data_IF_244600776181
#
_entry.id   IF_244600776181
#
_cell.length_a   1.000
_cell.length_b   1.000
_cell.length_c   1.000
_cell.angle_alpha   90.00
_cell.angle_beta   90.00
_cell.angle_gamma   90.00
#
_symmetry.space_group_name_H-M   'P 1'
#
loop_
_entity.id
_entity.type
_entity.pdbx_description
1 polymer ?
#
# COMPACT_ATOMS: atom_id res chain seq x y z
N UNK A 1 5.93 -9.26 -44.31
CA UNK A 1 6.49 -8.35 -43.03
C UNK A 1 6.07 -8.83 -41.91
N UNK A 2 7.19 -9.28 -41.39
CA UNK A 2 6.88 -10.18 -39.84
C UNK A 2 7.37 -8.87 -39.17
N UNK A 3 5.72 -8.64 -38.10
CA UNK A 3 6.26 -7.74 -36.83
C UNK A 3 6.85 -8.86 -35.64
N UNK A 4 8.06 -7.90 -35.42
CA UNK A 4 8.57 -8.32 -34.18
C UNK A 4 7.43 -7.85 -33.05
N UNK A 5 7.13 -8.75 -32.81
CA UNK A 5 6.99 -9.01 -30.93
C UNK A 5 8.23 -8.53 -30.30
N UNK A 6 8.23 -7.71 -30.19
CA UNK A 6 9.47 -7.42 -28.97
C UNK A 6 8.91 -7.34 -27.35
N UNK A 7 9.76 -8.58 -26.91
CA UNK A 7 9.87 -8.78 -25.51
C UNK A 7 9.60 -7.84 -24.74
N UNK A 8 7.85 -7.91 -24.00
CA UNK A 8 7.43 -6.83 -23.44
C UNK A 8 7.95 -7.76 -21.92
N UNK A 9 8.44 -8.47 -21.84
CA UNK A 9 8.69 -9.50 -20.32
C UNK A 9 10.19 -9.01 -20.03
N UNK A 10 10.92 -8.44 -20.62
CA UNK A 10 11.99 -7.84 -20.08
C UNK A 10 12.00 -6.77 -19.53
N UNK A 11 10.83 -6.25 -19.73
CA UNK A 11 11.14 -4.81 -19.26
C UNK A 11 10.27 -4.86 -17.68
N UNK A 12 9.15 -6.08 -17.74
CA UNK A 12 8.44 -6.02 -16.43
C UNK A 12 9.77 -6.59 -15.54
N UNK A 13 10.48 -7.42 -15.52
CA UNK A 13 11.62 -8.06 -14.78
C UNK A 13 12.06 -7.08 -13.85
N UNK A 14 12.74 -6.21 -14.70
CA UNK A 14 13.72 -5.33 -14.44
C UNK A 14 12.90 -4.30 -13.24
N UNK A 15 11.88 -3.68 -13.62
CA UNK A 15 11.09 -3.03 -12.85
C UNK A 15 10.71 -3.78 -11.52
N UNK A 16 10.20 -5.23 -11.44
CA UNK A 16 10.38 -5.94 -10.38
C UNK A 16 11.26 -6.04 -9.54
N UNK A 17 12.90 -6.20 -10.37
CA UNK A 17 14.00 -6.38 -9.72
C UNK A 17 14.58 -5.33 -9.23
N UNK A 18 14.26 -3.42 -9.64
CA UNK A 18 14.47 -2.59 -8.94
C UNK A 18 13.72 -2.41 -7.99
N UNK A 19 12.03 -2.71 -7.66
CA UNK A 19 11.03 -2.75 -6.70
C UNK A 19 11.95 -3.10 -5.58
N UNK A 20 12.41 -4.16 -5.78
CA UNK A 20 12.64 -5.55 -4.83
C UNK A 20 13.62 -4.97 -3.56
N UNK A 21 14.82 -4.28 -5.19
CA UNK A 21 15.98 -3.89 -4.33
C UNK A 21 15.58 -2.63 -3.48
N UNK A 22 14.64 -1.74 -3.91
CA UNK A 22 14.36 -0.50 -2.78
C UNK A 22 13.58 -1.21 -1.80
N UNK A 23 12.88 -2.01 -1.85
CA UNK A 23 11.69 -2.50 -0.94
C UNK A 23 13.08 -3.03 -0.05
N UNK A 24 14.04 -3.31 0.09
CA UNK A 24 14.83 -4.03 0.68
C UNK A 24 15.30 -3.07 1.51
N UNK A 25 16.04 -2.16 0.66
CA UNK A 25 16.31 -0.96 1.37
C UNK A 25 15.70 0.13 2.41
N UNK A 26 14.42 0.16 2.27
CA UNK A 26 13.30 1.13 2.92
C UNK A 26 12.79 0.34 4.13
N UNK A 27 12.84 -1.03 4.12
CA UNK A 27 12.37 -1.55 5.04
C UNK A 27 10.85 -1.74 5.05
N UNK A 28 10.21 -2.37 6.51
CA UNK A 28 8.86 -2.47 6.64
C UNK A 28 8.14 -1.33 5.80
N UNK A 29 6.68 -1.48 5.21
CA UNK A 29 5.86 -0.24 5.52
C UNK A 29 4.83 -0.42 6.08
N UNK A 30 3.83 0.14 6.56
CA UNK A 30 2.79 0.39 7.35
C UNK A 30 1.90 0.74 6.67
N UNK A 31 0.28 0.66 6.80
CA UNK A 31 -0.99 0.69 6.51
C UNK A 31 -1.57 1.45 7.76
N UNK A 32 -2.32 2.43 7.73
CA UNK A 32 -3.31 2.75 8.62
C UNK A 32 -4.30 3.27 7.87
N UNK A 33 -5.92 3.32 8.47
CA UNK A 33 -6.85 3.75 8.52
C UNK A 33 -7.34 4.99 9.45
N UNK A 34 -8.42 5.80 9.28
CA UNK A 34 -8.86 6.76 9.51
C UNK A 34 -10.34 6.70 10.02
N UNK A 35 -10.70 7.69 10.75
CA UNK A 35 -12.27 8.48 10.81
C UNK A 35 -12.42 9.28 9.38
N UNK A 36 -11.27 10.01 8.67
CA UNK A 36 -10.95 10.36 7.45
C UNK A 36 -11.75 9.57 6.12
N UNK A 37 -12.21 8.37 6.37
CA UNK A 37 -12.56 7.05 5.55
C UNK A 37 -11.52 7.31 4.63
N UNK A 38 -10.12 7.49 4.64
CA UNK A 38 -8.99 7.14 3.96
C UNK A 38 -8.33 5.52 5.23
N UNK A 39 -7.49 4.71 3.84
CA UNK A 39 -6.58 3.71 4.21
C UNK A 39 -5.31 4.22 3.49
N UNK A 40 -4.07 4.68 4.54
CA UNK A 40 -3.00 4.87 3.86
C UNK A 40 -1.69 4.03 3.98
N UNK A 41 -1.18 4.00 3.08
CA UNK A 41 0.46 3.28 2.82
C UNK A 41 1.40 3.89 3.01
N UNK A 42 2.55 3.79 4.21
CA UNK A 42 3.59 4.85 4.94
C UNK A 42 4.81 3.77 4.18
N UNK A 43 5.89 4.66 3.79
CA UNK A 43 7.24 3.70 3.49
C UNK A 43 8.28 4.88 4.14
N UNK A 44 9.05 4.26 4.72
CA UNK A 44 10.24 4.71 5.26
C UNK A 44 10.78 5.24 4.52
N UNK A 45 11.70 6.39 4.30
CA UNK A 45 12.75 6.74 3.23
C UNK A 45 14.30 5.96 4.07
N UNK A 46 14.47 5.38 2.79
CA UNK A 46 15.67 4.59 2.89
C UNK A 46 16.73 5.58 3.64
N UNK A 47 18.02 5.57 3.95
CA UNK A 47 19.23 5.37 5.20
C UNK A 47 19.94 5.35 3.92
N UNK A 48 20.75 6.38 3.13
CA UNK A 48 21.90 6.03 2.54
C UNK A 48 22.58 5.63 3.84
N UNK A 49 23.69 4.74 3.66
CA UNK A 49 25.01 4.64 4.65
C UNK A 49 26.16 5.62 4.89
N UNK A 50 26.33 6.11 5.99
CA UNK A 50 26.77 7.29 5.53
C UNK A 50 27.98 7.27 5.03
N UNK A 51 28.23 7.26 4.62
CA UNK A 51 29.73 7.25 3.14
C UNK A 51 30.15 8.68 3.83
N UNK A 52 31.14 8.31 5.09
CA UNK A 52 31.96 9.43 5.38
C UNK A 52 31.91 10.65 6.48
N UNK A 53 31.81 10.21 7.45
CA UNK A 53 32.66 10.87 8.60
C UNK A 53 34.42 10.84 8.08
N UNK A 54 34.50 11.82 7.52
CA UNK A 54 36.41 12.01 7.44
C UNK A 54 37.41 12.26 8.93
N UNK A 55 36.47 11.93 9.85
CA UNK A 55 36.99 12.39 11.17
C UNK A 55 38.21 10.90 11.76
N UNK A 56 39.44 11.08 11.73
CA UNK A 56 40.39 10.22 12.35
C UNK A 56 40.00 9.24 13.91
N UNK A 57 40.08 8.34 13.55
CA UNK A 57 39.39 6.87 14.00
C UNK A 57 39.80 7.52 15.87
N UNK A 58 40.78 8.47 15.96
CA UNK A 58 41.25 9.12 17.26
C UNK A 58 40.57 10.15 18.15
N UNK A 59 39.41 10.24 17.31
CA UNK A 59 39.03 11.14 18.22
C UNK A 59 37.08 10.98 18.38
N UNK A 60 36.98 9.72 17.91
CA UNK A 60 35.43 9.32 17.59
C UNK A 60 35.24 8.85 19.14
N UNK A 61 34.33 9.76 19.52
CA UNK A 61 33.66 9.31 21.17
C UNK A 61 33.29 8.34 20.87
N UNK A 62 33.02 6.95 21.60
CA UNK A 62 32.85 5.91 21.74
C UNK A 62 31.17 6.25 21.39
N UNK A 63 30.34 5.16 20.64
CA UNK A 63 29.06 5.63 19.93
C UNK A 63 28.14 5.57 21.03
N UNK A 64 28.16 4.98 22.50
CA UNK A 64 27.97 4.42 23.60
C UNK A 64 26.47 5.73 23.83
N UNK A 65 27.13 7.44 23.64
CA UNK A 65 26.31 8.14 24.27
C UNK A 65 25.47 9.04 22.86
N UNK A 66 25.25 8.42 21.66
CA UNK A 66 24.39 8.65 21.12
C UNK A 66 23.71 7.77 20.80
N UNK A 67 22.40 7.47 21.22
CA UNK A 67 20.93 6.95 20.67
C UNK A 67 21.11 6.99 18.79
N UNK A 68 21.78 5.64 18.31
CA UNK A 68 22.29 5.27 17.08
C UNK A 68 20.66 5.33 16.27
N UNK A 69 20.61 6.89 16.06
CA UNK A 69 19.03 7.52 14.88
C UNK A 69 18.40 6.79 14.88
N UNK A 70 17.71 7.17 15.98
CA UNK A 70 16.04 7.33 16.37
C UNK A 70 15.14 8.18 14.98
N UNK A 71 16.03 9.10 14.34
CA UNK A 71 14.75 9.80 13.05
C UNK A 71 14.66 8.78 11.72
N UNK A 72 13.44 7.79 12.13
CA UNK A 72 12.68 7.48 11.19
C UNK A 72 11.77 8.19 10.17
N UNK A 73 12.30 8.55 8.75
CA UNK A 73 11.36 9.68 8.44
C UNK A 73 10.77 8.66 7.32
N UNK A 74 9.13 8.64 7.93
CA UNK A 74 7.82 8.26 7.25
C UNK A 74 7.29 9.23 6.00
N UNK A 75 6.95 8.53 5.00
CA UNK A 75 6.52 9.11 3.90
C UNK A 75 5.15 8.75 3.76
N UNK A 76 4.12 9.21 3.31
CA UNK A 76 3.07 9.04 2.59
C UNK A 76 3.15 8.46 1.45
N UNK A 77 2.81 7.21 1.16
CA UNK A 77 3.71 6.69 -0.46
C UNK A 77 2.04 6.34 -0.89
N UNK A 78 0.98 6.40 -0.26
CA UNK A 78 -0.06 6.57 -1.33
C UNK A 78 -1.68 6.51 -0.41
N UNK A 79 -2.50 6.95 -1.19
CA UNK A 79 -3.97 6.52 -0.16
C UNK A 79 -4.63 5.41 -1.38
N UNK A 80 -4.89 4.66 -1.00
CA UNK A 80 -5.80 3.33 -1.51
C UNK A 80 -7.21 3.80 -2.22
N UNK A 81 -7.80 3.48 -3.10
CA UNK A 81 -9.08 3.72 -3.75
C UNK A 81 -10.18 4.26 -2.48
N UNK A 82 -10.73 5.50 -2.39
CA UNK A 82 -11.71 6.02 -1.43
C UNK A 82 -12.96 4.85 -1.34
N UNK A 83 -12.96 3.99 -1.07
CA UNK A 83 -14.83 2.99 -1.03
C UNK A 83 -15.19 3.03 0.37
N UNK A 84 -14.73 3.56 1.18
CA UNK A 84 -15.54 3.47 2.64
C UNK A 84 -16.25 5.06 2.59
N UNK A 85 -17.56 4.71 2.97
CA UNK A 85 -18.78 6.01 2.97
C UNK A 85 -18.92 6.15 4.56
N UNK A 86 -18.41 5.60 5.46
CA UNK A 86 -17.82 6.23 6.96
C UNK A 86 -16.46 5.79 7.44
N UNK A 87 -16.49 5.66 8.86
CA UNK A 87 -15.08 5.70 9.74
C UNK A 87 -14.58 4.27 9.12
N UNK A 88 -13.10 4.21 9.04
CA UNK A 88 -12.29 2.99 9.33
C UNK A 88 -11.84 3.22 10.46
N UNK A 89 -12.42 1.55 10.83
CA UNK A 89 -12.01 1.10 11.82
C UNK A 89 -10.47 0.56 12.43
N UNK A 90 -10.27 -0.94 11.07
CA UNK A 90 -9.19 -1.53 11.50
C UNK A 90 -8.98 -1.88 9.71
N UNK A 91 -7.59 -2.33 9.71
CA UNK A 91 -6.92 -2.55 8.36
C UNK A 91 -5.95 -4.03 8.85
N UNK A 92 -5.99 -4.81 7.86
CA UNK A 92 -5.37 -6.14 8.48
C UNK A 92 -4.62 -6.29 6.52
N UNK A 93 -3.16 -6.42 7.03
CA UNK A 93 -2.07 -6.65 5.62
C UNK A 93 -1.85 -8.36 5.49
N UNK A 94 -2.10 -8.91 4.68
CA UNK A 94 -1.67 -10.37 4.54
C UNK A 94 -0.16 -10.34 3.85
N UNK A 95 0.44 -11.24 4.92
CA UNK A 95 2.30 -11.20 4.73
C UNK A 95 2.33 -12.35 3.51
N UNK A 96 1.49 -13.08 3.21
CA UNK A 96 1.64 -14.07 2.73
C UNK A 96 0.97 -13.88 1.02
N UNK A 97 -0.08 -13.18 1.19
CA UNK A 97 -0.96 -12.85 -0.53
C UNK A 97 -0.70 -11.10 -0.79
N UNK A 98 0.20 -10.26 0.09
CA UNK A 98 -0.07 -9.04 0.10
C UNK A 98 -0.98 -8.39 -0.04
N UNK A 99 -2.58 -8.92 0.04
CA UNK A 99 -3.72 -8.62 0.02
C UNK A 99 -3.84 -8.14 1.40
N UNK A 100 -4.71 -6.60 1.11
CA UNK A 100 -4.61 -5.45 2.73
C UNK A 100 -6.41 -5.53 2.66
N UNK A 101 -6.88 -6.19 3.55
CA UNK A 101 -8.20 -5.47 4.39
C UNK A 101 -8.70 -4.55 4.65
N UNK A 102 -9.79 -3.78 4.66
CA UNK A 102 -10.23 -2.81 5.30
C UNK A 102 -11.50 -2.12 6.02
N UNK A 103 -12.06 -2.38 7.14
CA UNK A 103 -13.66 -2.44 7.82
C UNK A 103 -13.69 -1.58 8.60
N UNK A 104 -15.26 -1.03 8.85
CA UNK A 104 -15.80 -0.15 9.68
C UNK A 104 -16.98 0.47 9.66
N UNK A 105 -16.93 1.11 10.03
CA UNK A 105 -19.09 1.45 10.14
C UNK A 105 -19.48 1.33 9.36
N UNK A 106 -19.97 1.71 8.11
CA UNK A 106 -20.21 1.37 6.47
C UNK A 106 -20.53 -0.02 6.73
N UNK A 107 -20.29 -1.06 7.50
CA UNK A 107 -20.54 -2.73 7.27
C UNK A 107 -19.79 -3.14 6.19
N UNK A 108 -18.68 -2.44 5.50
CA UNK A 108 -18.05 -3.07 4.62
C UNK A 108 -16.79 -3.70 4.95
N UNK A 109 -16.56 -4.78 3.98
CA UNK A 109 -15.00 -5.54 4.10
C UNK A 109 -14.68 -4.99 2.50
N UNK A 110 -13.60 -4.47 2.74
CA UNK A 110 -13.35 -4.08 0.93
C UNK A 110 -11.57 -5.04 1.29
N UNK A 111 -11.27 -5.22 0.38
CA UNK A 111 -9.91 -6.18 0.05
C UNK A 111 -8.92 -5.09 -1.66
N UNK A 112 -7.98 -5.04 -1.09
CA UNK A 112 -7.32 -4.26 -2.16
C UNK A 112 -5.82 -5.05 -2.52
N UNK A 113 -5.43 -4.74 -3.58
CA UNK A 113 -4.19 -6.07 -4.25
C UNK A 113 -3.19 -4.37 -4.62
N UNK A 114 -2.26 -4.87 -4.31
CA UNK A 114 -1.14 -4.20 -5.18
C UNK A 114 -0.74 -4.46 -6.07
N UNK A 115 -0.39 -3.51 -7.62
CA UNK A 115 -0.24 -4.41 -8.66
C UNK A 115 1.07 -3.35 -9.12
N UNK A 116 1.80 -3.88 -9.98
CA UNK A 116 3.03 -3.14 -10.71
C UNK A 116 1.69 -2.63 -12.32
N UNK A 117 2.69 -1.11 -12.55
CA UNK A 117 1.80 -0.16 -13.24
C UNK A 117 2.96 -0.56 -14.50
N UNK A 118 2.77 -1.13 -15.55
CA UNK A 118 3.21 -1.35 -17.03
C UNK A 118 3.92 0.65 -16.74
N UNK A 119 5.15 0.35 -16.72
CA UNK A 119 5.86 1.91 -17.89
C UNK A 119 4.83 2.03 -19.42
N UNK A 120 3.78 3.17 -19.35
CA UNK A 120 3.32 3.31 -20.48
C UNK A 120 4.07 4.25 -21.31
N UNK A 121 4.65 3.78 -22.53
CA UNK A 121 5.47 4.93 -23.44
C UNK A 121 4.33 5.88 -23.21
N UNK A 122 4.55 7.73 -22.56
CA UNK A 122 3.72 8.27 -22.52
C UNK A 122 3.56 8.69 -24.05
N UNK A 123 2.04 8.98 -24.68
CA UNK A 123 1.59 9.78 -25.29
C UNK A 123 1.22 10.88 -25.07
N UNK A 124 2.11 12.28 -25.46
CA UNK A 124 1.67 13.32 -25.01
C UNK A 124 -0.12 13.66 -25.07
N UNK A 125 -0.82 13.54 -23.85
CA UNK A 125 -2.15 14.45 -24.22
C UNK A 125 -2.21 15.64 -24.85
N UNK A 126 -2.49 16.06 -25.98
CA UNK A 126 -2.56 17.59 -26.61
C UNK A 126 -3.32 18.51 -25.51
N UNK A 127 -2.92 19.49 -24.57
CA UNK A 127 -2.85 20.37 -24.12
C UNK A 127 -4.26 21.31 -24.63
N UNK A 128 -5.41 20.94 -24.47
CA UNK A 128 -6.26 22.20 -24.86
C UNK A 128 -6.59 23.13 -23.95
N UNK A 129 -6.41 24.43 -24.63
CA UNK A 129 -5.87 25.72 -23.63
C UNK A 129 -7.40 26.50 -24.52
N UNK A 130 -8.50 26.27 -23.27
CA UNK A 130 -9.32 27.16 -23.35
C UNK A 130 -8.99 28.32 -22.11
N UNK A 131 -9.22 29.63 -22.79
CA UNK A 131 -9.23 30.76 -21.58
C UNK A 131 -10.42 31.43 -21.15
N UNK A 132 -10.92 31.68 -19.32
CA UNK A 132 -11.73 32.25 -19.47
C UNK A 132 -11.81 32.14 -17.50
N UNK A 133 -11.36 33.30 -17.37
CA UNK A 133 -11.74 33.81 -15.85
C UNK A 133 -12.95 33.80 -14.64
N UNK A 134 -12.20 32.95 -13.55
CA UNK A 134 -13.51 33.12 -12.38
C UNK A 134 -12.59 32.81 -11.19
N UNK A 135 -12.55 33.87 -10.06
CA UNK A 135 -11.77 33.35 -8.82
C UNK A 135 -12.38 32.72 -7.58
N UNK A 136 -11.09 32.44 -6.78
CA UNK A 136 -10.61 32.42 -4.99
C UNK A 136 -10.40 30.54 -5.27
N UNK A 137 -9.20 30.24 -4.77
CA UNK A 137 -9.46 28.89 -3.67
C UNK A 137 -8.36 28.27 -3.67
N UNK A 138 -7.38 28.65 -3.13
CA UNK A 138 -6.10 28.01 -1.98
C UNK A 138 -5.15 27.19 -2.69
N UNK A 139 -4.05 27.27 -3.35
CA UNK A 139 -2.97 26.29 -3.48
C UNK A 139 -2.92 25.19 -3.05
N UNK A 140 -3.22 24.17 -4.08
CA UNK A 140 -2.95 22.41 -4.12
C UNK A 140 -1.89 22.70 -5.41
N UNK A 141 -0.72 23.25 -5.06
CA UNK A 141 0.50 22.71 -5.85
C UNK A 141 1.24 21.22 -5.24
N UNK A 142 0.56 20.55 -5.82
CA UNK A 142 1.15 19.17 -5.60
C UNK A 142 2.16 18.97 -6.33
N UNK A 143 3.38 19.34 -5.36
CA UNK A 143 5.05 19.03 -5.71
C UNK A 143 4.77 17.56 -6.48
N UNK A 144 4.65 17.30 -7.55
CA UNK A 144 5.45 15.65 -7.91
C UNK A 144 6.86 15.61 -7.10
N UNK A 145 6.55 15.20 -6.34
CA UNK A 145 7.88 14.64 -5.80
C UNK A 145 8.11 13.22 -6.63
N UNK A 146 9.36 13.65 -7.52
CA UNK A 146 9.42 12.42 -8.13
C UNK A 146 9.74 10.90 -7.46
N UNK A 147 8.95 10.26 -7.23
CA UNK A 147 8.94 9.48 -7.45
C UNK A 147 10.12 8.06 -7.58
N UNK A 148 10.94 8.12 -6.44
CA UNK A 148 12.52 7.33 -6.68
C UNK A 148 12.10 5.80 -6.66
N UNK A 149 10.88 5.21 -7.04
CA UNK A 149 10.27 3.93 -6.87
C UNK A 149 9.42 3.62 -7.83
N UNK A 150 9.79 2.11 -8.24
CA UNK A 150 8.67 1.39 -9.38
C UNK A 150 7.50 1.72 -9.29
N UNK A 151 6.61 2.50 -10.32
CA UNK A 151 5.41 2.67 -9.81
C UNK A 151 4.30 1.54 -9.72
N UNK A 152 4.14 1.53 -8.85
CA UNK A 152 2.58 0.05 -8.32
C UNK A 152 1.40 1.11 -7.82
N UNK A 153 0.37 0.60 -8.34
CA UNK A 153 -1.47 0.61 -8.15
C UNK A 153 -1.94 0.17 -7.05
N UNK A 154 -2.60 0.44 -6.36
CA UNK A 154 -3.42 -0.17 -5.23
C UNK A 154 -4.99 -0.31 -6.03
N UNK A 155 -5.37 -1.21 -6.04
CA UNK A 155 -6.93 -1.59 -6.91
C UNK A 155 -7.75 -2.42 -5.68
N UNK A 156 -9.07 -2.06 -5.47
CA UNK A 156 -9.88 -2.44 -5.24
C UNK A 156 -10.35 -3.81 -6.01
N UNK A 157 -10.53 -5.32 -5.66
CA UNK A 157 -10.26 -6.50 -5.58
C UNK A 157 -11.63 -6.77 -4.91
N UNK A 158 -12.30 -6.51 -4.31
CA UNK A 158 -13.42 -7.41 -3.55
C UNK A 158 -14.16 -5.61 -2.75
N UNK A 159 -15.86 -6.21 -2.60
CA UNK A 159 -16.16 -5.21 -1.72
C UNK A 159 -17.56 -6.16 -1.21
N UNK A 160 -17.64 -5.91 0.19
CA UNK A 160 -18.64 -7.09 0.51
C UNK A 160 -19.52 -6.13 1.34
N UNK A 161 -20.76 -5.37 0.94
CA UNK A 161 -21.72 -4.39 1.84
C UNK A 161 -22.47 -5.43 2.97
N UNK A 162 -22.84 -4.74 3.91
CA UNK A 162 -23.94 -5.38 4.61
C UNK A 162 -22.89 -6.82 5.43
N UNK A 163 -21.67 -7.28 5.48
CA UNK A 163 -21.03 -7.74 5.70
C UNK A 163 -21.51 -8.52 7.13
N UNK A 164 -21.66 -7.85 8.00
CA UNK A 164 -22.35 -7.73 9.56
C UNK A 164 -24.07 -7.11 9.41
N UNK A 165 -24.62 -7.17 8.22
CA UNK A 165 -25.82 -6.55 8.22
C UNK A 165 -26.33 -4.83 8.17
N UNK A 166 -26.51 -4.65 9.66
CA UNK A 166 -26.69 -2.72 9.37
C UNK A 166 -25.44 -2.74 10.21
N UNK A 167 -25.24 -3.43 10.86
CA UNK A 167 -24.28 -3.43 12.45
C UNK A 167 -22.65 -3.03 11.19
N UNK A 168 -21.70 -2.28 12.61
CA UNK A 168 -20.65 -1.78 12.30
C UNK A 168 -19.59 -3.03 12.52
N UNK A 169 -18.49 -2.90 11.56
CA UNK A 169 -17.64 -3.65 11.31
C UNK A 169 -16.06 -3.43 12.24
N UNK A 170 -16.05 -3.80 13.62
CA UNK A 170 -15.24 -3.41 14.68
C UNK A 170 -13.23 -3.70 14.37
N UNK A 171 -13.30 -5.01 14.10
CA UNK A 171 -12.19 -5.29 13.45
C UNK A 171 -12.09 -6.65 12.36
N UNK A 172 -10.78 -6.54 11.63
CA UNK A 172 -10.53 -7.68 10.83
C UNK A 172 -9.12 -8.04 10.99
N UNK A 173 -8.96 -9.47 10.45
CA UNK A 173 -7.38 -10.07 10.69
C UNK A 173 -7.35 -11.14 9.54
N UNK A 174 -5.81 -11.32 8.79
CA UNK A 174 -5.54 -12.46 8.19
C UNK A 174 -5.38 -13.83 8.98
N UNK A 175 -5.64 -15.04 8.35
CA UNK A 175 -5.39 -16.54 9.16
C UNK A 175 -5.40 -17.41 8.54
N UNK A 176 -4.47 -18.00 8.63
CA UNK A 176 -4.34 -19.24 7.93
C UNK A 176 -5.66 -19.99 7.95
N UNK A 177 -6.12 -20.63 6.96
CA UNK A 177 -7.02 -21.23 6.46
C UNK A 177 -6.84 -22.97 7.32
N UNK A 178 -7.82 -23.33 8.30
CA UNK A 178 -7.20 -24.80 9.11
C UNK A 178 -8.67 -25.82 8.58
N UNK A 179 -9.37 -25.65 8.59
CA UNK A 179 -10.59 -26.50 7.80
C UNK A 179 -10.54 -27.45 7.10
N UNK A 180 -11.56 -28.15 6.81
CA UNK A 180 -11.30 -29.86 5.96
C UNK A 180 -11.74 -29.53 4.49
N UNK A 181 -11.91 -28.06 4.31
CA UNK A 181 -12.62 -27.73 2.77
C UNK A 181 -11.05 -27.70 2.56
N UNK A 182 -9.90 -27.14 2.94
CA UNK A 182 -8.58 -26.88 2.17
C UNK A 182 -7.89 -27.65 1.45
N UNK A 183 -7.37 -27.29 0.59
CA UNK A 183 -6.83 -28.07 -1.04
C UNK A 183 -5.85 -28.39 0.48
N UNK A 184 -5.10 -29.74 0.28
CA UNK A 184 -3.79 -30.09 0.70
C UNK A 184 -2.67 -30.01 -0.31
N UNK A 185 -1.83 -29.19 0.76
CA UNK A 185 -0.37 -29.05 0.06
C UNK A 185 -0.49 -27.14 -0.13
N UNK A 186 -1.26 -26.67 -0.57
CA UNK A 186 -2.12 -25.14 -0.57
C UNK A 186 -1.98 -24.43 0.68
N UNK A 187 -1.16 -23.18 0.89
CA UNK A 187 -1.03 -22.51 1.96
C UNK A 187 -2.52 -21.18 1.70
N UNK A 188 -3.80 -21.51 2.50
CA UNK A 188 -4.75 -20.51 1.81
C UNK A 188 -5.17 -19.69 3.31
N UNK A 189 -5.42 -18.68 2.87
CA UNK A 189 -5.72 -17.57 4.01
C UNK A 189 -7.04 -17.02 4.30
N UNK A 190 -8.23 -17.04 5.21
CA UNK A 190 -9.61 -16.17 5.52
C UNK A 190 -8.98 -15.27 6.21
N UNK A 191 -10.30 -14.34 5.82
CA UNK A 191 -10.28 -12.93 6.62
C UNK A 191 -11.28 -13.39 8.23
N UNK A 192 -11.23 -13.52 8.91
CA UNK A 192 -11.87 -13.01 10.16
C UNK A 192 -12.45 -11.70 10.78
N UNK A 193 -13.33 -11.96 10.95
CA UNK A 193 -14.20 -9.97 10.94
C UNK A 193 -15.13 -10.02 12.86
N UNK A 194 -14.99 -8.91 12.91
CA UNK A 194 -15.73 -9.02 14.32
C UNK A 194 -16.62 -7.83 14.52
N UNK A 195 -17.96 -7.73 14.77
CA UNK A 195 -18.86 -6.79 14.31
C UNK A 195 -19.73 -6.77 16.00
N UNK A 196 -20.69 -5.11 15.67
CA UNK A 196 -21.34 -5.02 16.69
C UNK A 196 -22.56 -5.97 16.82
N UNK A 197 -22.96 -6.89 15.80
CA UNK A 197 -24.40 -8.20 15.97
C UNK A 197 -23.30 -8.64 16.83
N UNK A 198 -22.40 -9.01 17.73
CA UNK A 198 -21.70 -9.86 18.70
C UNK A 198 -21.25 -11.61 18.31
N UNK A 199 -21.14 -11.38 16.24
CA UNK A 199 -20.72 -12.55 15.72
C UNK A 199 -19.02 -12.05 14.96
N UNK A 200 -18.71 -13.07 15.33
CA UNK A 200 -17.74 -13.15 14.53
C UNK A 200 -17.80 -14.36 13.16
N UNK A 201 -17.62 -13.86 11.96
CA UNK A 201 -17.66 -14.52 10.90
C UNK A 201 -16.46 -14.48 10.12
N UNK A 202 -15.91 -15.60 9.13
CA UNK A 202 -15.42 -15.56 8.68
C UNK A 202 -15.19 -15.91 7.01
N UNK A 203 -14.20 -15.37 6.33
CA UNK A 203 -14.42 -15.52 4.94
C UNK A 203 -13.25 -15.57 4.38
N UNK A 204 -13.59 -16.56 2.90
CA UNK A 204 -12.72 -16.72 1.92
C UNK A 204 -12.49 -16.00 0.70
N UNK A 205 -11.63 -15.42 0.51
CA UNK A 205 -11.23 -14.76 -1.05
C UNK A 205 -10.81 -15.34 -2.23
N UNK A 206 -11.75 -15.43 -3.06
CA UNK A 206 -11.72 -16.01 -4.02
C UNK A 206 -10.99 -15.39 -5.22
N UNK A 207 -9.81 -15.80 -6.17
CA UNK A 207 -9.72 -14.56 -7.16
C UNK A 207 -10.41 -15.04 -8.26
#
# INVERSE_FOLDING_TARGET
>A
SANSVGDDRSGSDLVVSQWKTWHALSGPRLASCSHDKTVRIWRRQPKERPTGSGIPAASAIPSIIRPTGTDEIWEEDTILPRVHELSVYAVAWSKKTGLLASVGADGRIVVYEERFVPLSSGEPQPMETDDALGAAGADSSTSASESTHPPTDWKVIAIMDGAHGIYEINHVAWANRADRGREEGKEEEVLVTTADDGSIKVWTVSQ
#
